data_IF_352217562735
#
_entry.id   IF_352217562735
#
_cell.length_a   1.000
_cell.length_b   1.000
_cell.length_c   1.000
_cell.angle_alpha   90.00
_cell.angle_beta   90.00
_cell.angle_gamma   90.00
#
_symmetry.space_group_name_H-M   'P 1'
#
loop_
_entity.id
_entity.type
_entity.pdbx_description
1 polymer ?
#
# COMPACT_ATOMS: atom_id res chain seq x y z
N UNK A 1 0.49 -24.49 -8.97
CA UNK A 1 0.12 -23.49 -8.40
C UNK A 1 0.17 -23.38 -6.71
N UNK A 2 1.33 -23.40 -6.40
CA UNK A 2 1.32 -24.25 -4.92
C UNK A 2 2.10 -23.17 -4.14
N UNK A 3 1.79 -22.10 -4.33
CA UNK A 3 2.85 -21.04 -3.51
C UNK A 3 2.03 -19.99 -3.20
N UNK A 4 0.68 -19.87 -3.34
CA UNK A 4 -0.41 -18.80 -3.69
C UNK A 4 -1.38 -19.00 -3.41
N UNK A 5 -2.53 -18.17 -2.52
CA UNK A 5 -3.71 -18.40 -2.67
C UNK A 5 -4.63 -16.98 -2.89
N UNK A 6 -5.59 -17.08 -3.13
CA UNK A 6 -6.47 -15.61 -3.34
C UNK A 6 -6.79 -14.86 -2.24
N UNK A 7 -6.13 -14.01 -2.26
CA UNK A 7 -5.82 -12.49 -1.51
C UNK A 7 -4.62 -11.96 -0.77
N UNK A 8 -3.48 -13.42 -1.35
CA UNK A 8 -2.20 -13.10 -1.30
C UNK A 8 -1.43 -11.76 -1.75
N UNK A 9 -0.80 -11.56 -1.14
CA UNK A 9 -0.22 -10.06 -1.49
C UNK A 9 1.18 -10.31 -2.56
N UNK A 10 1.09 -9.55 -3.72
CA UNK A 10 1.92 -9.79 -4.87
C UNK A 10 2.24 -8.94 -5.57
N UNK A 11 4.24 -8.83 -5.87
CA UNK A 11 4.49 -7.69 -6.84
C UNK A 11 4.56 -8.72 -8.38
N UNK A 12 3.87 -7.84 -9.26
CA UNK A 12 4.22 -8.39 -10.24
C UNK A 12 5.25 -7.39 -11.73
N UNK A 13 5.95 -7.66 -12.10
CA UNK A 13 7.04 -7.11 -13.54
C UNK A 13 7.08 -7.90 -14.81
N UNK A 14 6.15 -6.77 -15.62
CA UNK A 14 6.42 -7.41 -16.85
C UNK A 14 6.07 -6.48 -18.02
N UNK A 15 5.23 -7.11 -19.06
CA UNK A 15 4.71 -5.92 -20.28
C UNK A 15 2.69 -6.14 -20.43
N UNK A 16 2.33 -5.16 -20.62
CA UNK A 16 1.38 -5.24 -21.19
C UNK A 16 0.95 -5.54 -22.78
N UNK A 17 0.17 -6.48 -22.68
CA UNK A 17 -0.42 -7.17 -23.73
C UNK A 17 -2.02 -6.67 -24.20
N UNK A 18 -1.98 -6.08 -25.24
CA UNK A 18 -3.79 -5.98 -25.11
C UNK A 18 -3.97 -6.82 -26.52
N UNK A 19 -4.75 -7.37 -26.81
CA UNK A 19 -5.76 -8.57 -27.42
C UNK A 19 -6.90 -8.74 -27.94
N UNK A 20 -7.63 -8.86 -29.06
CA UNK A 20 -8.58 -9.40 -29.19
C UNK A 20 -9.55 -10.37 -29.52
N UNK A 21 -10.88 -11.19 -29.42
CA UNK A 21 -11.04 -12.29 -30.18
C UNK A 21 -12.48 -12.15 -30.17
N UNK A 22 -13.32 -12.51 -31.26
CA UNK A 22 -14.88 -12.88 -31.50
C UNK A 22 -15.28 -14.20 -30.43
N UNK A 23 -16.51 -13.36 -29.70
CA UNK A 23 -16.56 -14.69 -28.90
C UNK A 23 -18.32 -15.04 -29.88
N UNK A 24 -18.51 -16.36 -28.74
CA UNK A 24 -19.59 -17.02 -29.42
C UNK A 24 -21.00 -16.39 -29.90
N UNK A 25 -21.21 -15.10 -29.49
CA UNK A 25 -22.30 -14.25 -29.95
C UNK A 25 -22.00 -13.31 -30.91
N UNK A 26 -20.34 -13.42 -31.37
CA UNK A 26 -20.20 -12.83 -32.53
C UNK A 26 -19.70 -11.29 -32.20
N UNK A 27 -19.64 -10.69 -30.28
CA UNK A 27 -19.36 -9.41 -30.24
C UNK A 27 -17.53 -9.87 -30.04
N UNK A 28 -17.17 -9.08 -30.35
CA UNK A 28 -15.73 -8.97 -30.30
C UNK A 28 -15.32 -8.17 -28.52
N UNK A 29 -13.87 -8.89 -28.06
CA UNK A 29 -14.10 -8.97 -26.66
C UNK A 29 -12.02 -8.75 -26.83
N UNK A 30 -12.52 -7.40 -25.89
CA UNK A 30 -11.12 -6.45 -26.03
C UNK A 30 -10.33 -7.14 -24.24
N UNK A 31 -9.31 -7.62 -24.13
CA UNK A 31 -8.67 -8.28 -23.25
C UNK A 31 -6.74 -7.34 -23.31
N UNK A 32 -6.72 -6.49 -22.16
CA UNK A 32 -5.74 -6.10 -21.97
C UNK A 32 -5.12 -6.50 -19.95
N UNK A 33 -3.88 -7.47 -20.46
CA UNK A 33 -3.50 -8.28 -19.79
C UNK A 33 -1.56 -7.98 -19.09
N UNK A 34 -1.15 -8.47 -18.44
CA UNK A 34 -0.12 -8.33 -18.04
C UNK A 34 0.65 -9.47 -18.27
N UNK A 35 1.43 -9.62 -19.05
CA UNK A 35 2.22 -11.03 -19.57
C UNK A 35 3.92 -10.88 -18.53
N UNK A 36 3.74 -11.32 -17.25
CA UNK A 36 4.65 -11.63 -16.32
C UNK A 36 5.88 -12.08 -16.89
N UNK A 37 6.93 -11.50 -16.30
CA UNK A 37 8.73 -12.02 -16.84
C UNK A 37 9.08 -12.60 -15.17
N UNK A 38 8.47 -11.33 -13.79
CA UNK A 38 8.76 -11.59 -12.73
C UNK A 38 7.24 -11.60 -12.05
N UNK A 39 7.42 -12.28 -10.69
CA UNK A 39 6.53 -12.55 -9.78
C UNK A 39 7.23 -12.55 -8.43
N UNK A 40 6.83 -11.67 -7.34
CA UNK A 40 7.16 -11.63 -5.72
C UNK A 40 5.97 -12.13 -5.44
N UNK A 41 6.71 -12.85 -4.38
CA UNK A 41 5.38 -13.05 -3.26
C UNK A 41 5.83 -12.16 -1.71
N UNK A 42 4.79 -11.73 -1.29
CA UNK A 42 4.83 -10.73 -0.44
C UNK A 42 4.03 -10.90 0.89
N UNK A 43 4.23 -10.70 2.42
CA UNK A 43 3.93 -10.71 2.96
C UNK A 43 3.00 -9.63 3.37
N UNK A 44 1.23 -10.07 4.02
CA UNK A 44 0.72 -8.76 4.30
C UNK A 44 1.32 -8.45 5.99
N UNK A 45 0.87 -6.93 5.93
CA UNK A 45 1.81 -6.63 7.45
C UNK A 45 0.53 -7.13 8.55
N UNK A 46 -0.87 -7.77 7.96
CA UNK A 46 -1.38 -8.49 9.04
C UNK A 46 -1.89 -9.78 9.37
N UNK A 47 -0.58 -10.47 8.67
CA UNK A 47 -0.32 -11.79 8.81
C UNK A 47 0.46 -12.68 10.28
N UNK A 48 0.92 -11.72 10.72
CA UNK A 48 1.32 -11.64 12.27
C UNK A 48 0.63 -11.85 13.09
N UNK A 49 -0.97 -11.83 13.36
CA UNK A 49 -1.59 -11.39 14.20
C UNK A 49 -2.75 -13.15 14.68
N UNK A 50 -1.87 -14.20 13.76
CA UNK A 50 -2.71 -15.66 13.69
C UNK A 50 -1.90 -16.57 13.86
N UNK A 51 -0.60 -16.53 14.24
CA UNK A 51 0.12 -18.25 15.17
C UNK A 51 0.21 -17.91 15.91
N UNK A 52 -0.49 -17.84 17.33
CA UNK A 52 0.23 -18.25 18.58
C UNK A 52 -1.07 -18.97 19.38
N UNK A 53 -0.90 -20.20 18.33
CA UNK A 53 -1.85 -21.14 19.21
C UNK A 53 -0.74 -22.69 18.96
N UNK A 54 -0.67 -22.93 20.04
CA UNK A 54 -0.10 -24.36 20.80
C UNK A 54 1.11 -24.57 21.14
N UNK A 55 1.98 -23.95 22.27
CA UNK A 55 3.02 -25.16 22.84
C UNK A 55 2.90 -24.73 24.84
N UNK A 56 1.68 -25.52 25.45
CA UNK A 56 1.81 -25.82 26.88
C UNK A 56 2.86 -26.40 26.95
N UNK A 57 3.76 -25.41 27.73
CA UNK A 57 4.89 -26.41 28.37
C UNK A 57 5.17 -25.43 29.46
N UNK A 58 4.77 -25.22 31.09
CA UNK A 58 5.11 -25.36 32.28
C UNK A 58 6.70 -24.88 32.84
N UNK A 59 6.51 -23.47 33.47
CA UNK A 59 7.80 -22.83 33.94
C UNK A 59 7.57 -22.29 34.72
N UNK A 60 7.64 -22.57 36.37
CA UNK A 60 7.62 -21.98 37.10
C UNK A 60 8.69 -21.06 37.40
N UNK A 61 8.59 -19.66 38.14
CA UNK A 61 9.23 -18.68 38.23
C UNK A 61 8.97 -17.11 39.14
N UNK A 62 8.55 -17.24 40.70
CA UNK A 62 8.32 -16.23 41.11
C UNK A 62 10.00 -15.14 40.92
N UNK A 63 9.02 -13.93 40.98
CA UNK A 63 9.67 -12.61 41.52
C UNK A 63 8.71 -10.90 41.09
N UNK A 64 8.35 -11.22 42.26
CA UNK A 64 7.92 -9.90 42.33
C UNK A 64 9.14 -8.64 42.97
N UNK A 65 9.43 -7.51 41.74
CA UNK A 65 9.88 -6.44 42.23
C UNK A 65 9.51 -4.75 41.78
N UNK A 66 8.92 -4.00 42.59
CA UNK A 66 8.79 -2.58 42.61
C UNK A 66 8.29 -1.76 41.21
N UNK A 67 6.90 -1.48 41.54
CA UNK A 67 6.77 0.03 41.68
C UNK A 67 7.51 1.08 41.02
N UNK A 68 7.06 1.95 40.40
CA UNK A 68 7.32 3.41 40.46
C UNK A 68 6.38 4.15 39.91
N UNK A 69 5.63 4.82 40.02
CA UNK A 69 4.46 6.11 39.87
C UNK A 69 4.84 7.45 38.97
N UNK A 70 4.24 7.87 38.21
CA UNK A 70 3.80 9.46 37.91
C UNK A 70 5.04 9.71 37.05
N UNK A 71 4.57 10.47 35.62
CA UNK A 71 3.40 12.24 35.75
C UNK A 71 2.99 12.14 34.61
N UNK A 72 1.81 12.98 34.49
CA UNK A 72 1.69 13.84 33.14
C UNK A 72 1.83 15.60 33.28
N UNK A 73 1.78 16.12 32.41
CA UNK A 73 1.33 17.57 32.15
C UNK A 73 2.55 18.10 31.51
N UNK A 74 2.35 18.41 30.27
CA UNK A 74 2.59 19.62 29.45
C UNK A 74 3.17 20.98 30.20
N UNK A 75 2.86 22.21 29.10
CA UNK A 75 2.83 22.78 27.95
C UNK A 75 3.88 23.11 26.82
N UNK A 76 3.71 23.85 25.56
CA UNK A 76 4.52 24.99 24.81
C UNK A 76 4.92 24.88 23.44
N UNK A 77 4.00 24.85 22.72
CA UNK A 77 3.90 26.35 22.29
C UNK A 77 5.23 26.51 20.79
N UNK A 78 4.40 26.33 19.63
CA UNK A 78 5.50 27.00 18.26
C UNK A 78 4.88 27.38 17.73
N UNK A 79 4.51 29.05 17.53
CA UNK A 79 3.66 29.27 15.70
C UNK A 79 4.80 29.15 14.47
N UNK A 80 4.20 28.37 13.71
CA UNK A 80 5.31 28.70 12.80
C UNK A 80 3.63 29.06 11.49
N UNK A 81 3.12 30.29 11.82
CA UNK A 81 2.32 31.10 10.86
C UNK A 81 3.08 31.56 9.78
N UNK A 82 4.18 30.75 8.61
CA UNK A 82 4.28 31.10 7.51
C UNK A 82 2.80 30.79 6.52
N UNK A 83 2.19 31.30 6.42
CA UNK A 83 2.19 32.80 5.43
C UNK A 83 3.04 32.16 3.70
N UNK A 84 2.77 31.26 3.05
CA UNK A 84 2.62 31.11 1.83
C UNK A 84 1.67 31.90 0.81
N UNK A 85 1.95 33.63 0.87
CA UNK A 85 1.02 34.01 -0.52
C UNK A 85 1.95 33.71 -1.56
N UNK A 86 1.03 32.80 -2.01
CA UNK A 86 1.16 32.54 -3.14
C UNK A 86 -0.39 32.61 -4.01
N UNK A 87 -0.60 33.69 -3.97
CA UNK A 87 -2.34 33.89 -4.65
C UNK A 87 -2.01 35.67 -4.71
N UNK A 88 -1.01 35.90 -5.60
CA UNK A 88 -0.71 37.11 -6.23
C UNK A 88 -0.63 36.48 -8.03
N UNK A 89 -1.17 36.69 -9.27
CA UNK A 89 -0.85 36.12 -10.25
C UNK A 89 -0.91 35.00 -11.34
N UNK A 90 -1.53 33.86 -10.77
CA UNK A 90 -1.85 32.59 -11.33
C UNK A 90 -3.10 32.84 -12.41
N UNK A 91 -2.40 33.77 -13.47
CA UNK A 91 -3.45 33.54 -14.98
C UNK A 91 -3.11 32.27 -15.00
N UNK A 92 -4.85 31.64 -15.62
CA UNK A 92 -5.09 30.23 -16.00
C UNK A 92 -4.27 30.18 -16.68
N UNK A 93 -2.55 29.36 -16.80
CA UNK A 93 -2.14 28.73 -18.32
C UNK A 93 -2.98 28.17 -18.88
N UNK A 94 -3.07 28.60 -20.43
CA UNK A 94 -4.11 28.56 -21.60
C UNK A 94 -3.00 27.48 -22.26
N UNK A 95 -2.78 26.17 -21.51
CA UNK A 95 -2.31 25.46 -22.48
C UNK A 95 -3.14 24.72 -23.17
N UNK A 96 -3.14 25.00 -24.75
CA UNK A 96 -3.83 24.58 -25.94
C UNK A 96 -3.17 23.04 -26.14
N UNK A 97 -3.92 22.00 -26.61
CA UNK A 97 -3.53 20.91 -26.90
C UNK A 97 -2.48 20.92 -28.14
N UNK A 98 -2.40 21.74 -28.46
CA UNK A 98 -1.17 21.32 -30.07
C UNK A 98 -0.07 21.97 -28.75
N UNK A 99 0.44 22.49 -28.13
CA UNK A 99 1.27 23.08 -27.87
C UNK A 99 2.38 22.44 -26.60
N UNK A 100 1.71 20.83 -26.63
CA UNK A 100 2.00 19.93 -25.77
C UNK A 100 3.10 19.07 -26.85
N UNK A 101 4.34 18.83 -26.25
CA UNK A 101 5.19 17.86 -27.14
C UNK A 101 4.74 16.49 -27.63
N UNK A 102 4.72 16.36 -28.47
CA UNK A 102 4.55 14.98 -29.31
C UNK A 102 5.30 13.73 -28.75
#
# INVERSE_FOLDING_TARGET
>A
ANYMSKGSLIGVDGRIQTRSYDGQDGKRVYVTEVVADTVQFLESRNSNRGTSAGSGEQGSGSNPFEQHQNQQQMPSQNQFNQQSNVSENLEPIDISDDDLPF
#
